data_IF_558434346009
#
_entry.id   IF_558434346009
#
_cell.length_a   1.000
_cell.length_b   1.000
_cell.length_c   1.000
_cell.angle_alpha   90.00
_cell.angle_beta   90.00
_cell.angle_gamma   90.00
#
_symmetry.space_group_name_H-M   'P 1'
#
loop_
_entity.id
_entity.type
_entity.pdbx_description
1 polymer ?
#
# COMPACT_ATOMS: atom_id res chain seq x y z
N UNK A 1 -13.77 -8.68 20.62
CA UNK A 1 -12.82 -8.56 19.36
C UNK A 1 -11.91 -9.35 18.84
N UNK A 2 -12.46 -10.58 18.23
CA UNK A 2 -11.44 -12.02 17.96
C UNK A 2 -10.31 -10.51 16.31
N UNK A 3 -9.21 -10.65 17.08
CA UNK A 3 -8.22 -10.42 16.40
C UNK A 3 -8.16 -11.53 15.11
N UNK A 4 -8.99 -11.02 14.13
CA UNK A 4 -8.60 -11.82 12.71
C UNK A 4 -7.47 -12.30 11.91
N UNK A 5 -6.56 -12.78 12.42
CA UNK A 5 -5.42 -12.62 11.95
C UNK A 5 -5.06 -12.34 10.34
N UNK A 6 -5.17 -11.33 9.92
CA UNK A 6 -4.53 -10.80 8.61
C UNK A 6 -3.83 -11.74 7.61
N UNK A 7 -4.31 -12.72 7.02
CA UNK A 7 -3.35 -13.68 6.51
C UNK A 7 -3.38 -13.20 4.97
N UNK A 8 -2.26 -13.08 4.85
CA UNK A 8 -2.34 -12.17 2.96
C UNK A 8 -1.74 -13.42 2.08
N UNK A 9 -3.02 -13.31 1.40
CA UNK A 9 -2.65 -14.61 0.18
C UNK A 9 -1.42 -14.20 -0.94
N UNK A 10 -0.37 -15.23 -1.02
CA UNK A 10 0.95 -15.21 -1.56
C UNK A 10 1.88 -15.05 -0.70
N UNK A 11 1.84 -14.55 0.42
CA UNK A 11 2.49 -13.89 1.45
C UNK A 11 4.29 -14.31 1.42
N UNK A 12 4.92 -13.50 0.80
CA UNK A 12 6.76 -13.67 0.26
C UNK A 12 7.45 -12.94 1.85
N UNK A 13 8.58 -12.98 1.58
CA UNK A 13 9.43 -12.28 2.21
C UNK A 13 9.27 -10.90 2.04
N UNK A 14 8.87 -10.09 1.33
CA UNK A 14 8.70 -8.79 1.05
C UNK A 14 7.32 -7.97 2.07
N UNK A 15 5.97 -8.80 1.69
CA UNK A 15 5.19 -8.76 2.67
C UNK A 15 5.93 -9.12 4.00
N UNK A 16 6.57 -10.10 4.57
CA UNK A 16 6.87 -9.82 5.81
C UNK A 16 7.55 -9.22 6.63
N UNK A 17 8.46 -8.46 5.52
CA UNK A 17 9.42 -7.36 5.41
C UNK A 17 8.65 -6.30 6.06
N UNK A 18 7.49 -6.28 5.70
CA UNK A 18 6.47 -4.91 5.12
C UNK A 18 5.68 -5.02 6.48
N UNK A 19 5.32 -5.82 7.00
CA UNK A 19 4.50 -6.15 8.37
C UNK A 19 5.17 -6.16 9.79
N UNK A 20 6.75 -6.63 9.43
CA UNK A 20 7.87 -6.33 10.60
C UNK A 20 8.31 -5.08 10.91
N UNK A 21 7.71 -3.95 9.69
CA UNK A 21 8.12 -2.50 10.05
C UNK A 21 7.07 -1.85 10.41
N UNK A 22 6.03 -2.56 9.46
CA UNK A 22 4.85 -1.58 10.15
C UNK A 22 3.22 -2.17 10.71
N UNK A 23 3.93 -3.12 11.16
CA UNK A 23 2.42 -3.85 11.63
C UNK A 23 1.91 -4.75 11.13
N UNK A 24 1.14 -5.59 11.39
CA UNK A 24 0.35 -6.62 10.89
C UNK A 24 -0.93 -6.20 9.86
N UNK A 25 -1.31 -4.57 9.99
CA UNK A 25 -2.48 -3.99 9.13
C UNK A 25 -1.87 -3.01 8.76
N UNK A 26 -0.19 -2.36 9.08
CA UNK A 26 0.89 -1.66 8.64
C UNK A 26 0.17 -0.30 8.91
N UNK A 27 -0.58 -0.56 10.56
CA UNK A 27 -0.84 0.68 11.31
C UNK A 27 0.06 1.20 11.92
N UNK A 28 1.34 1.35 11.81
CA UNK A 28 2.02 2.35 11.93
C UNK A 28 2.44 3.05 10.78
N UNK A 29 1.66 3.09 9.53
CA UNK A 29 2.01 3.97 8.51
C UNK A 29 0.47 5.17 8.87
N UNK A 30 1.23 6.44 8.28
CA UNK A 30 0.79 7.58 8.30
C UNK A 30 -0.65 7.71 7.41
N UNK A 31 -1.77 8.22 8.10
CA UNK A 31 -3.10 8.10 6.96
C UNK A 31 -2.43 8.89 5.50
N UNK A 32 -1.78 9.70 5.46
CA UNK A 32 -1.29 10.01 3.69
C UNK A 32 -0.52 9.14 3.03
N UNK A 33 0.43 8.40 3.65
CA UNK A 33 1.03 7.29 3.48
C UNK A 33 0.13 6.12 3.22
N UNK A 34 -0.72 5.82 4.02
CA UNK A 34 -1.99 4.64 3.48
C UNK A 34 -2.87 4.97 2.19
N UNK A 35 -2.84 6.12 2.16
CA UNK A 35 -4.03 7.00 1.39
C UNK A 35 -3.25 6.85 -0.36
N UNK A 36 -1.47 7.08 -0.21
CA UNK A 36 -0.94 7.19 -0.99
C UNK A 36 -0.68 5.65 -2.20
N UNK A 37 -0.53 4.84 -0.57
CA UNK A 37 -0.31 3.70 -1.24
C UNK A 37 -1.17 2.31 -1.58
N UNK A 38 -2.67 3.42 -1.27
CA UNK A 38 -3.85 2.89 -1.67
C UNK A 38 -4.23 2.79 -3.26
N UNK A 39 -3.69 4.22 -3.38
CA UNK A 39 -4.03 4.86 -4.68
C UNK A 39 -3.19 4.12 -5.48
N UNK A 40 -1.12 3.88 -4.95
CA UNK A 40 -0.73 3.53 -6.08
C UNK A 40 -0.71 1.77 -6.69
N UNK A 41 -1.10 1.00 -5.41
CA UNK A 41 -1.19 -0.61 -4.86
C UNK A 41 -2.80 -0.59 -6.64
N UNK A 42 -3.49 0.37 -6.04
CA UNK A 42 -4.76 0.34 -6.76
C UNK A 42 -4.56 0.27 -8.40
N UNK A 43 -3.76 1.36 -8.68
CA UNK A 43 -3.20 1.61 -9.99
C UNK A 43 -2.21 0.11 -10.80
N UNK A 44 -1.34 -0.33 -10.08
CA UNK A 44 -0.68 -1.77 -10.51
C UNK A 44 -1.68 -2.83 -10.60
N UNK A 45 -2.64 -3.26 -9.82
CA UNK A 45 -3.77 -4.18 -10.18
C UNK A 45 -4.55 -3.95 -11.13
N UNK A 46 -4.74 -2.43 -11.61
CA UNK A 46 -5.34 -2.67 -13.01
C UNK A 46 -4.86 -2.16 -14.21
N UNK A 47 -3.23 -2.06 -13.68
CA UNK A 47 -2.51 -2.35 -15.17
C UNK A 47 -1.83 -3.30 -15.03
N UNK A 48 -2.09 -4.82 -14.19
CA UNK A 48 -1.74 -5.77 -14.80
C UNK A 48 -2.53 -6.68 -15.42
N UNK A 49 -3.71 -6.14 -15.79
CA UNK A 49 -4.53 -6.79 -16.60
C UNK A 49 -4.01 -6.83 -17.84
N UNK A 50 -3.29 -5.56 -18.23
CA UNK A 50 -2.46 -5.73 -20.02
C UNK A 50 -1.21 -6.06 -19.84
N UNK A 51 -0.34 -5.14 -18.63
CA UNK A 51 0.97 -5.57 -18.96
C UNK A 51 1.32 -6.54 -17.43
N UNK A 52 2.80 -7.38 -17.96
CA UNK A 52 3.20 -7.62 -16.76
C UNK A 52 3.84 -7.29 -16.07
N UNK A 53 3.99 -7.41 -14.88
CA UNK A 53 4.83 -7.01 -13.90
C UNK A 53 6.57 -6.53 -13.87
N UNK A 54 6.74 -7.03 -14.91
CA UNK A 54 8.16 -6.24 -15.50
C UNK A 54 8.05 -5.52 -16.57
N UNK A 55 6.76 -4.86 -17.28
CA UNK A 55 6.47 -4.32 -17.92
C UNK A 55 5.86 -2.97 -17.68
N UNK A 56 5.38 -3.06 -16.12
CA UNK A 56 4.35 -1.93 -15.31
C UNK A 56 5.03 -2.62 -13.95
N UNK A 57 6.11 -2.19 -13.68
CA UNK A 57 6.20 -2.13 -11.79
C UNK A 57 5.32 -1.74 -11.25
N UNK A 58 5.48 -1.41 -9.86
CA UNK A 58 5.17 -0.65 -9.01
C UNK A 58 5.95 0.59 -8.81
N UNK A 59 7.42 0.95 -9.19
CA UNK A 59 7.46 2.16 -9.19
C UNK A 59 6.30 2.83 -10.24
N UNK A 60 6.40 2.28 -11.45
CA UNK A 60 5.81 3.11 -12.30
C UNK A 60 4.42 3.25 -11.93
N UNK A 61 3.55 2.30 -11.35
CA UNK A 61 2.45 2.67 -10.56
C UNK A 61 2.21 4.08 -9.77
N UNK A 62 3.36 4.00 -9.18
CA UNK A 62 3.80 4.79 -8.04
C UNK A 62 4.02 6.46 -8.91
N UNK A 63 4.43 6.51 -9.68
CA UNK A 63 4.93 7.39 -10.38
C UNK A 63 3.41 7.75 -11.62
N UNK A 64 2.85 7.19 -11.80
CA UNK A 64 1.61 7.10 -12.27
C UNK A 64 0.52 7.86 -11.21
N UNK A 65 0.61 7.29 -10.10
CA UNK A 65 -0.58 7.76 -8.93
C UNK A 65 0.07 9.11 -8.80
N UNK A 66 1.08 9.86 -8.76
CA UNK A 66 1.59 10.60 -8.13
C UNK A 66 1.28 11.66 -8.90
N UNK A 67 1.49 11.66 -10.39
CA UNK A 67 1.19 12.55 -11.24
C UNK A 67 -0.41 12.95 -11.43
N UNK A 68 -0.60 11.85 -11.37
CA UNK A 68 -2.52 12.69 -11.62
C UNK A 68 -2.67 13.47 -9.95
N UNK A 69 -2.41 13.04 -8.92
CA UNK A 69 -2.62 13.73 -7.48
C UNK A 69 -2.30 14.85 -7.46
N UNK A 70 -3.06 16.06 -7.32
CA UNK A 70 -2.23 17.51 -7.11
C UNK A 70 -1.86 17.53 -5.55
N UNK A 71 -0.50 16.60 -5.50
CA UNK A 71 0.42 16.80 -4.30
C UNK A 71 0.87 18.21 -3.91
N UNK A 72 1.11 18.51 -2.81
CA UNK A 72 2.00 19.80 -2.79
C UNK A 72 3.18 19.05 -2.78
N UNK A 73 4.77 19.50 -3.19
CA UNK A 73 5.85 19.05 -3.41
C UNK A 73 6.66 18.37 -2.56
N UNK A 74 5.90 17.46 -1.37
CA UNK A 74 6.69 17.05 -0.68
C UNK A 74 6.15 15.51 -0.38
N UNK A 75 6.47 14.92 -1.58
CA UNK A 75 5.65 13.30 -1.35
C UNK A 75 6.65 12.51 0.06
N UNK A 76 5.93 11.44 0.79
CA UNK A 76 6.88 10.85 2.01
C UNK A 76 8.11 10.32 0.97
N UNK A 77 9.29 10.28 1.36
CA UNK A 77 10.56 9.52 1.14
C UNK A 77 9.57 7.59 1.42
N UNK A 78 9.39 7.61 2.87
CA UNK A 78 8.53 6.26 3.50
C UNK A 78 7.80 5.79 2.58
N UNK A 79 6.94 6.36 1.30
CA UNK A 79 6.54 6.05 0.03
C UNK A 79 7.02 5.22 -0.75
N UNK A 80 8.31 6.10 -1.49
CA UNK A 80 9.23 5.35 -2.51
C UNK A 80 10.18 3.86 -2.47
N UNK A 81 10.62 4.45 -0.64
CA UNK A 81 10.97 2.68 0.11
C UNK A 81 9.69 1.65 0.39
N UNK A 82 8.59 1.93 0.63
CA UNK A 82 7.50 0.89 0.87
C UNK A 82 7.49 0.42 -0.84
N UNK A 83 7.09 1.52 -1.77
CA UNK A 83 7.04 0.84 -3.41
C UNK A 83 7.95 0.33 -3.73
N UNK A 84 9.42 0.22 -3.37
CA UNK A 84 11.04 -0.10 -4.07
C UNK A 84 10.69 -1.80 -3.39
N UNK A 85 10.65 -1.77 -2.11
CA UNK A 85 10.20 -3.15 -1.18
C UNK A 85 9.29 -3.90 -2.07
N UNK A 86 8.03 -3.52 -2.49
CA UNK A 86 7.12 -4.17 -3.38
C UNK A 86 7.38 -3.94 -4.91
N UNK A 87 8.45 -4.11 -5.08
CA UNK A 87 8.94 -4.49 -6.31
C UNK A 87 8.96 -5.97 -6.84
N UNK A 88 8.25 -6.56 -7.89
CA UNK A 88 7.64 -7.44 -8.09
C UNK A 88 6.45 -8.11 -7.15
N UNK A 89 5.62 -7.67 -6.60
CA UNK A 89 4.68 -8.16 -6.16
C UNK A 89 3.65 -8.91 -6.99
N UNK A 90 2.55 -10.03 -6.69
CA UNK A 90 2.07 -10.33 -7.42
C UNK A 90 0.86 -9.67 -6.95
N UNK A 91 -0.56 -9.88 -7.79
CA UNK A 91 -1.22 -9.29 -8.32
C UNK A 91 -2.30 -10.02 -6.74
N UNK A 92 -2.27 -10.63 -6.22
CA UNK A 92 -3.12 -11.28 -4.81
C UNK A 92 -2.00 -10.75 -3.62
N UNK A 93 -0.68 -10.66 -3.49
CA UNK A 93 -0.15 -9.90 -2.58
C UNK A 93 -0.89 -8.22 -2.71
N UNK A 94 -0.94 -7.91 -3.82
CA UNK A 94 -1.27 -6.32 -3.98
C UNK A 94 -2.33 -5.95 -3.34
N UNK A 95 -3.62 -6.96 -3.59
CA UNK A 95 -4.88 -6.83 -2.95
C UNK A 95 -4.70 -6.98 -1.81
N UNK A 96 -4.60 -8.32 -0.93
CA UNK A 96 -4.40 -8.31 0.16
C UNK A 96 -3.53 -7.08 1.43
N UNK A 97 -2.51 -6.39 0.45
CA UNK A 97 -2.09 -4.95 0.69
C UNK A 97 -3.33 -4.09 0.85
N UNK A 98 -4.21 -4.08 0.07
CA UNK A 98 -4.99 -2.84 -0.20
C UNK A 98 -6.51 -3.33 0.90
N UNK A 99 -6.60 -4.35 1.17
CA UNK A 99 -7.53 -5.04 2.24
C UNK A 99 -7.23 -4.25 3.75
N UNK A 100 -5.68 -5.07 3.58
CA UNK A 100 -5.29 -4.11 5.10
C UNK A 100 -5.25 -2.90 5.15
N UNK A 101 -4.83 -1.81 4.09
CA UNK A 101 -4.99 -0.97 4.01
C UNK A 101 -6.60 0.12 4.17
N UNK A 102 -7.71 -0.61 3.65
CA UNK A 102 -9.25 -0.27 3.56
C UNK A 102 -9.25 -0.72 5.41
N UNK A 103 -8.85 -1.76 5.78
CA UNK A 103 -9.33 -1.69 6.89
C UNK A 103 -8.57 -0.79 8.39
N UNK A 104 -7.27 -0.37 7.99
CA UNK A 104 -6.38 0.60 8.60
C UNK A 104 -7.33 2.04 8.31
N UNK A 105 -7.99 2.54 7.09
CA UNK A 105 -8.44 3.89 6.55
C UNK A 105 -10.33 3.63 7.58
N UNK A 106 -10.47 2.59 7.53
CA UNK A 106 -11.77 2.25 7.88
C UNK A 106 -11.82 2.32 9.68
N UNK A 107 -11.12 1.88 9.92
CA UNK A 107 -11.42 1.01 11.41
C UNK A 107 -9.90 1.08 11.95
N UNK A 108 -8.51 1.30 11.54
CA UNK A 108 -7.77 1.49 12.42
C UNK A 108 -7.19 3.31 12.75
N UNK A 109 -6.14 3.59 12.62
CA UNK A 109 -5.49 4.64 13.42
C UNK A 109 -5.42 5.98 12.64
N UNK A 110 -5.68 5.28 10.90
CA UNK A 110 -6.33 6.53 10.35
C UNK A 110 -7.02 6.96 9.77
N UNK A 111 -8.25 7.16 11.06
CA UNK A 111 -9.05 7.98 11.04
C UNK A 111 -8.71 9.01 12.03
N UNK A 112 -9.01 10.70 10.80
CA UNK A 112 -8.65 11.42 11.87
C UNK A 112 -9.45 11.64 13.38
N UNK A 113 -8.02 11.96 13.90
CA UNK A 113 -8.63 12.30 15.91
C UNK A 113 -9.58 13.74 15.48
N UNK A 114 -10.73 13.55 15.24
CA UNK A 114 -10.90 15.35 15.27
C UNK A 114 -10.92 15.39 16.86
N UNK A 115 -10.44 16.28 17.14
CA UNK A 115 -9.87 17.04 18.46
C UNK A 115 -10.90 18.38 18.53
N UNK A 116 -12.35 17.97 19.12
CA UNK A 116 -13.17 19.28 19.47
C UNK A 116 -12.54 19.85 20.27
#
# INVERSE_FOLDING_TARGET
>A
MSQDLLIYNGQSNRIDQLIGRYGAYLEALTREIKLLLRITLSTYVLMQQEYSSTEYPVSEALEDALSQLVIPHNVPQDLFDICSQLEGLTVDEAESLLDALQYQLYWGNARITVKQ
#
